data_IF_850935878768
#
_entry.id   IF_850935878768
#
_cell.length_a   1.000
_cell.length_b   1.000
_cell.length_c   1.000
_cell.angle_alpha   90.00
_cell.angle_beta   90.00
_cell.angle_gamma   90.00
#
_symmetry.space_group_name_H-M   'P 1'
#
loop_
_entity.id
_entity.type
_entity.pdbx_description
1 polymer ?
#
# COMPACT_ATOMS: atom_id res chain seq x y z
N UNK A 1 52.31 -72.42 -0.16
CA UNK A 1 51.82 -70.90 0.26
C UNK A 1 51.88 -70.14 -1.11
N UNK A 2 50.17 -70.31 -1.99
CA UNK A 2 50.09 -69.89 -2.78
C UNK A 2 50.01 -67.83 -3.14
N UNK A 3 50.75 -67.28 -3.65
CA UNK A 3 51.76 -66.04 -4.20
C UNK A 3 49.61 -65.54 -4.28
N UNK A 4 49.26 -64.49 -3.45
CA UNK A 4 48.17 -63.76 -4.41
C UNK A 4 48.66 -63.45 -5.33
N UNK A 5 47.59 -62.98 -6.37
CA UNK A 5 48.03 -63.03 -7.82
C UNK A 5 47.64 -60.96 -7.64
N UNK A 6 49.23 -60.42 -7.46
CA UNK A 6 49.17 -58.85 -6.81
C UNK A 6 47.84 -57.99 -7.95
N UNK A 7 47.79 -59.08 -9.12
CA UNK A 7 47.01 -57.94 -10.41
C UNK A 7 45.41 -58.11 -9.85
N UNK A 8 44.85 -58.96 -8.89
CA UNK A 8 43.35 -59.08 -8.26
C UNK A 8 43.63 -58.16 -7.64
N UNK A 9 44.31 -57.60 -6.36
CA UNK A 9 44.15 -56.71 -5.36
C UNK A 9 44.19 -55.61 -6.00
N UNK A 10 45.19 -54.61 -6.93
CA UNK A 10 45.02 -53.87 -7.97
C UNK A 10 43.70 -53.52 -8.13
N UNK A 11 43.13 -54.52 -9.05
CA UNK A 11 41.82 -53.93 -9.69
C UNK A 11 40.47 -53.69 -8.74
N UNK A 12 40.77 -54.98 -7.65
CA UNK A 12 39.54 -53.96 -6.48
C UNK A 12 39.99 -52.53 -5.69
N UNK A 13 41.23 -52.00 -5.66
CA UNK A 13 41.88 -50.79 -5.41
C UNK A 13 41.02 -49.72 -6.68
N UNK A 14 41.63 -50.13 -7.44
CA UNK A 14 41.01 -49.19 -8.49
C UNK A 14 39.77 -49.13 -8.65
N UNK A 15 38.53 -50.09 -8.55
CA UNK A 15 37.19 -50.35 -8.81
C UNK A 15 36.88 -49.21 -7.44
N UNK A 16 37.22 -49.78 -6.07
CA UNK A 16 36.84 -48.92 -5.05
C UNK A 16 36.79 -47.31 -5.20
N UNK A 17 37.91 -47.02 -6.17
CA UNK A 17 38.45 -45.67 -6.21
C UNK A 17 37.67 -45.04 -7.38
N UNK A 18 37.63 -45.93 -8.31
CA UNK A 18 36.50 -45.45 -9.37
C UNK A 18 34.75 -44.90 -8.39
N UNK A 19 34.51 -46.17 -7.57
CA UNK A 19 32.77 -46.06 -7.17
C UNK A 19 32.92 -44.52 -5.95
N UNK A 20 33.73 -44.34 -5.83
CA UNK A 20 34.39 -43.15 -4.68
C UNK A 20 34.07 -42.07 -5.26
N UNK A 21 35.15 -41.78 -6.51
CA UNK A 21 34.98 -40.61 -7.35
C UNK A 21 33.75 -40.68 -8.09
N UNK A 22 32.87 -41.59 -8.39
CA UNK A 22 31.87 -41.46 -9.25
C UNK A 22 30.64 -41.37 -8.01
N UNK A 23 30.62 -41.29 -6.99
CA UNK A 23 29.72 -41.26 -5.78
C UNK A 23 30.08 -39.67 -5.36
N UNK A 24 31.47 -39.31 -5.01
CA UNK A 24 31.71 -37.49 -5.16
C UNK A 24 30.94 -36.59 -6.13
N UNK A 25 31.07 -36.96 -7.63
CA UNK A 25 30.57 -36.26 -8.90
C UNK A 25 29.20 -36.20 -8.71
N UNK A 26 28.34 -37.53 -8.45
CA UNK A 26 26.89 -37.40 -8.02
C UNK A 26 26.37 -36.71 -7.08
N UNK A 27 27.65 -36.13 -5.89
CA UNK A 27 26.99 -35.20 -4.68
C UNK A 27 27.13 -33.95 -5.14
N UNK A 28 28.64 -33.55 -6.08
CA UNK A 28 28.42 -32.58 -6.34
C UNK A 28 27.60 -31.76 -7.49
N UNK A 29 26.74 -32.74 -8.53
CA UNK A 29 25.95 -31.88 -9.66
C UNK A 29 24.70 -32.08 -9.08
N UNK A 30 24.16 -32.65 -7.30
CA UNK A 30 23.02 -32.05 -6.62
C UNK A 30 23.01 -30.89 -6.18
N UNK A 31 24.14 -30.20 -6.06
CA UNK A 31 24.08 -28.88 -5.66
C UNK A 31 23.68 -27.48 -6.25
N UNK A 32 22.54 -28.36 -7.05
CA UNK A 32 21.82 -27.33 -8.32
C UNK A 32 20.94 -25.96 -7.16
N UNK A 33 21.44 -24.89 -7.37
CA UNK A 33 20.37 -23.69 -7.05
C UNK A 33 19.20 -24.10 -5.93
N UNK A 34 19.61 -24.20 -4.81
CA UNK A 34 18.73 -24.18 -3.53
C UNK A 34 17.95 -22.98 -3.32
N UNK A 35 17.27 -23.01 -2.78
CA UNK A 35 16.07 -21.47 -2.40
C UNK A 35 17.21 -20.62 -1.76
N UNK A 36 17.61 -21.18 -0.60
CA UNK A 36 18.62 -20.19 0.28
C UNK A 36 20.01 -20.02 -0.56
N UNK A 37 20.41 -20.35 -1.81
CA UNK A 37 21.47 -19.78 -2.74
C UNK A 37 20.65 -18.45 -3.19
N UNK A 38 19.77 -18.77 -3.81
CA UNK A 38 18.84 -18.04 -4.48
C UNK A 38 18.68 -16.47 -3.77
N UNK A 39 18.05 -16.46 -2.76
CA UNK A 39 17.52 -15.52 -1.13
C UNK A 39 18.83 -15.06 -1.17
N UNK A 40 20.19 -15.65 -0.97
CA UNK A 40 21.35 -15.02 -0.64
C UNK A 40 21.82 -14.18 -1.64
N UNK A 41 21.28 -14.82 -3.05
CA UNK A 41 22.32 -13.75 -4.46
C UNK A 41 21.05 -13.02 -4.68
N UNK A 42 19.93 -13.13 -4.40
CA UNK A 42 19.25 -11.52 -3.93
C UNK A 42 19.29 -10.19 -3.20
N UNK A 43 19.80 -11.13 -2.02
CA UNK A 43 20.01 -10.06 -1.07
C UNK A 43 21.43 -9.35 -1.54
N UNK A 44 22.65 -9.73 -2.17
CA UNK A 44 23.14 -9.16 -2.89
C UNK A 44 23.52 -8.46 -3.59
N UNK A 45 22.20 -8.86 -4.67
CA UNK A 45 21.56 -8.02 -5.39
C UNK A 45 20.68 -7.31 -5.64
N UNK A 46 20.04 -6.32 -4.95
CA UNK A 46 18.90 -6.31 -4.72
C UNK A 46 18.32 -5.45 -5.74
N UNK A 47 18.98 -5.14 -6.81
CA UNK A 47 18.79 -4.50 -8.10
C UNK A 47 18.05 -5.92 -8.93
N UNK A 48 18.58 -6.50 -8.84
CA UNK A 48 18.04 -7.69 -9.63
C UNK A 48 17.06 -8.38 -9.13
N UNK A 49 17.01 -8.53 -7.47
CA UNK A 49 15.44 -8.55 -6.88
C UNK A 49 15.01 -7.80 -7.32
N UNK A 50 14.63 -6.40 -7.13
CA UNK A 50 13.43 -5.53 -7.37
C UNK A 50 13.58 -5.46 -8.87
N UNK A 51 14.16 -5.47 -9.83
CA UNK A 51 13.68 -5.76 -11.12
C UNK A 51 12.70 -7.00 -11.34
N UNK A 52 13.04 -8.22 -10.79
CA UNK A 52 12.41 -9.63 -11.15
C UNK A 52 10.96 -9.54 -10.66
N UNK A 53 10.99 -8.57 -9.51
CA UNK A 53 9.78 -8.35 -8.60
C UNK A 53 8.63 -7.25 -8.78
N UNK A 54 9.54 -6.07 -10.04
CA UNK A 54 8.58 -5.40 -10.65
C UNK A 54 8.24 -5.68 -12.32
N UNK A 55 8.33 -6.73 -12.77
CA UNK A 55 8.64 -7.11 -13.98
C UNK A 55 7.46 -8.46 -13.64
N UNK A 56 7.17 -9.37 -12.84
CA UNK A 56 6.57 -10.61 -12.26
C UNK A 56 5.40 -9.86 -11.62
N UNK A 57 5.40 -9.06 -11.11
CA UNK A 57 4.10 -8.38 -10.10
C UNK A 57 4.13 -6.61 -10.33
N UNK A 58 3.84 -6.51 -11.43
CA UNK A 58 3.84 -4.52 -12.12
C UNK A 58 2.99 -4.16 -11.23
N UNK A 59 2.87 -3.28 -10.78
CA UNK A 59 2.05 -2.42 -9.76
C UNK A 59 1.34 -2.05 -11.05
N UNK A 60 -0.27 -2.69 -10.39
CA UNK A 60 -1.71 -2.55 -11.68
C UNK A 60 -1.94 -0.65 -10.63
N UNK A 61 -1.89 0.57 -11.57
CA UNK A 61 -2.31 1.34 -11.28
C UNK A 61 -3.44 1.58 -10.61
N UNK A 62 -3.68 1.71 -9.22
CA UNK A 62 -5.01 1.34 -9.02
C UNK A 62 -5.39 2.78 -9.65
N UNK A 63 -5.74 3.54 -10.03
CA UNK A 63 -6.43 4.95 -10.32
C UNK A 63 -7.87 5.01 -9.80
N UNK A 64 -8.25 4.96 -8.58
CA UNK A 64 -9.34 6.05 -8.10
C UNK A 64 -10.70 6.52 -8.98
N UNK A 65 -11.85 5.94 -8.89
CA UNK A 65 -12.72 6.75 -9.74
C UNK A 65 -12.86 8.42 -8.75
N UNK A 66 -12.57 9.22 -9.33
CA UNK A 66 -12.95 10.29 -9.00
C UNK A 66 -13.85 11.06 -8.16
N UNK A 67 -13.97 11.00 -6.81
CA UNK A 67 -15.16 11.68 -5.82
C UNK A 67 -15.39 12.95 -6.05
N UNK A 68 -16.48 13.54 -6.62
CA UNK A 68 -16.77 14.56 -7.33
C UNK A 68 -17.47 15.41 -5.58
N UNK A 69 -17.14 15.83 -4.86
CA UNK A 69 -17.80 16.64 -3.78
C UNK A 69 -18.46 18.01 -4.42
N UNK A 70 -19.74 18.35 -4.37
CA UNK A 70 -20.35 19.29 -4.40
C UNK A 70 -20.23 20.37 -3.25
N UNK A 71 -19.47 21.43 -3.34
CA UNK A 71 -19.06 22.04 -2.06
C UNK A 71 -20.28 23.45 -1.97
N UNK A 72 -21.04 23.42 -1.58
CA UNK A 72 -22.12 24.91 -1.72
C UNK A 72 -21.11 25.97 -1.21
N UNK A 73 -20.54 27.04 -2.37
CA UNK A 73 -19.34 28.11 -2.10
C UNK A 73 -20.92 28.68 -1.19
N UNK A 74 -20.42 29.43 0.15
CA UNK A 74 -21.12 30.72 1.17
C UNK A 74 -21.23 31.47 0.32
N UNK A 75 -22.27 31.64 -0.90
CA UNK A 75 -22.74 33.24 -1.33
C UNK A 75 -23.37 33.76 0.04
N UNK A 76 -22.68 35.39 -0.03
CA UNK A 76 -23.86 35.71 0.95
C UNK A 76 -25.03 36.47 0.57
N UNK A 77 -25.96 36.06 1.68
CA UNK A 77 -27.27 36.40 1.87
C UNK A 77 -27.67 37.38 2.20
N UNK A 78 -27.95 39.15 1.41
CA UNK A 78 -28.27 39.99 1.99
C UNK A 78 -29.22 40.60 2.24
N UNK A 79 -30.28 39.14 2.17
CA UNK A 79 -31.72 39.69 2.48
C UNK A 79 -32.05 40.30 3.55
N UNK A 80 -31.06 39.37 4.41
CA UNK A 80 -31.36 40.65 5.96
C UNK A 80 -31.23 41.74 6.30
N UNK A 81 -30.27 41.97 5.62
CA UNK A 81 -29.16 43.43 5.52
C UNK A 81 -30.52 44.51 4.42
N UNK A 82 -31.04 43.82 3.50
CA UNK A 82 -32.06 44.42 2.94
C UNK A 82 -33.52 45.19 3.73
N UNK A 83 -33.70 44.28 4.24
CA UNK A 83 -34.84 44.09 5.09
C UNK A 83 -34.31 44.71 6.60
N UNK A 84 -33.15 44.91 7.06
CA UNK A 84 -32.90 45.98 8.00
C UNK A 84 -32.68 47.52 7.15
N UNK A 85 -32.59 47.65 6.28
CA UNK A 85 -32.56 49.07 5.91
C UNK A 85 -34.39 49.55 5.53
N UNK A 86 -35.04 48.69 5.14
CA UNK A 86 -36.16 49.08 4.83
C UNK A 86 -37.06 49.45 6.28
N UNK A 87 -36.54 48.60 7.39
CA UNK A 87 -36.56 48.91 8.84
C UNK A 87 -36.46 50.51 9.39
N UNK A 88 -34.99 50.48 9.22
CA UNK A 88 -34.51 52.16 9.13
C UNK A 88 -35.31 53.14 8.91
N UNK A 89 -36.39 53.07 7.41
CA UNK A 89 -36.20 53.97 6.56
C UNK A 89 -38.04 54.17 7.03
N UNK A 90 -38.59 53.00 7.55
CA UNK A 90 -39.78 53.03 8.61
C UNK A 90 -40.04 53.74 9.43
N UNK A 91 -38.94 53.18 10.54
CA UNK A 91 -38.87 54.33 12.17
C UNK A 91 -38.58 55.84 11.74
N UNK A 92 -37.52 55.81 10.90
CA UNK A 92 -37.31 57.30 10.49
C UNK A 92 -38.66 57.92 10.17
N UNK A 93 -39.57 57.20 9.02
CA UNK A 93 -40.40 58.11 8.76
C UNK A 93 -41.83 58.09 9.81
N UNK A 94 -42.00 57.00 10.93
CA UNK A 94 -42.41 57.32 11.64
C UNK A 94 -42.04 58.31 12.71
N UNK A 95 -40.64 58.29 13.27
CA UNK A 95 -40.55 58.96 13.95
C UNK A 95 -40.14 60.67 13.40
N UNK A 96 -40.07 60.83 12.09
CA UNK A 96 -40.29 61.99 11.11
C UNK A 96 -41.81 62.49 11.77
N UNK A 97 -42.92 61.53 11.56
CA UNK A 97 -44.24 62.03 11.09
C UNK A 97 -44.71 62.49 12.50
N UNK A 98 -44.23 61.54 13.73
CA UNK A 98 -44.57 61.98 15.28
C UNK A 98 -43.92 63.63 15.20
N UNK A 99 -42.86 64.09 14.80
CA UNK A 99 -41.95 65.29 15.39
C UNK A 99 -43.00 66.30 14.53
N UNK A 100 -42.76 66.15 13.18
CA UNK A 100 -44.06 66.79 12.19
C UNK A 100 -45.71 67.21 13.23
N UNK A 101 -45.97 66.38 13.34
CA UNK A 101 -47.51 66.18 13.86
C UNK A 101 -47.29 66.88 15.39
N UNK A 102 -46.27 67.29 16.38
CA UNK A 102 -46.38 67.14 17.45
C UNK A 102 -45.90 68.89 17.46
N UNK A 103 -45.91 69.13 16.39
CA UNK A 103 -44.98 70.33 15.78
C UNK A 103 -46.61 71.48 15.92
N UNK A 104 -46.41 72.63 16.33
CA UNK A 104 -47.11 73.78 15.92
C UNK A 104 -47.35 73.98 14.78
N UNK A 105 -48.55 74.85 14.33
CA UNK A 105 -48.94 75.18 13.13
C UNK A 105 -47.80 76.50 12.79
N UNK A 106 -47.38 77.43 13.53
CA UNK A 106 -46.57 78.44 13.24
C UNK A 106 -45.22 77.59 13.02
N UNK A 107 -44.57 76.93 13.92
CA UNK A 107 -43.47 76.36 13.19
C UNK A 107 -43.64 75.41 11.98
N UNK A 108 -44.56 74.82 11.60
CA UNK A 108 -44.52 73.91 10.09
C UNK A 108 -44.66 74.69 9.42
N UNK A 109 -45.20 75.94 9.69
CA UNK A 109 -45.57 76.89 8.61
C UNK A 109 -43.85 77.71 8.28
N UNK A 110 -43.28 78.09 9.03
CA UNK A 110 -41.94 78.42 8.79
C UNK A 110 -40.71 77.91 8.21
N UNK A 111 -41.03 76.66 8.94
CA UNK A 111 -40.13 74.92 8.21
C UNK A 111 -40.99 74.43 7.10
N UNK A 112 -42.14 74.60 6.64
CA UNK A 112 -42.77 73.88 5.61
C UNK A 112 -42.05 73.31 4.60
N UNK A 113 -40.99 74.21 3.45
CA UNK A 113 -39.99 73.79 2.50
C UNK A 113 -39.07 71.89 3.03
N UNK A 114 -38.45 72.21 3.80
CA UNK A 114 -37.81 71.54 4.60
C UNK A 114 -38.37 70.18 5.37
N UNK A 115 -39.60 70.73 5.25
CA UNK A 115 -40.44 69.65 5.79
C UNK A 115 -40.64 68.65 4.32
N UNK A 116 -41.18 69.41 3.62
CA UNK A 116 -41.72 69.31 2.42
C UNK A 116 -40.60 68.13 1.89
N UNK A 117 -39.53 68.77 2.03
CA UNK A 117 -37.60 68.26 1.29
C UNK A 117 -37.32 66.82 2.06
N UNK A 118 -37.66 66.78 3.38
CA UNK A 118 -37.25 65.63 4.03
C UNK A 118 -38.23 64.23 3.83
N UNK A 119 -39.51 65.25 3.44
CA UNK A 119 -40.33 63.95 3.52
C UNK A 119 -40.48 63.43 1.67
N UNK A 120 -39.96 64.13 1.22
CA UNK A 120 -39.89 63.42 -0.27
C UNK A 120 -38.13 62.47 -0.13
N UNK A 121 -37.52 63.01 0.44
CA UNK A 121 -36.29 62.19 0.73
C UNK A 121 -36.79 60.43 1.40
N UNK A 122 -37.29 60.81 2.28
CA UNK A 122 -37.84 59.01 2.84
C UNK A 122 -38.92 58.55 1.85
N UNK A 123 -39.07 59.40 0.99
CA UNK A 123 -40.50 58.63 -0.42
C UNK A 123 -39.74 57.78 -1.46
N UNK A 124 -38.40 58.75 -1.69
CA UNK A 124 -37.45 58.11 -2.62
C UNK A 124 -36.33 56.98 -2.15
N UNK A 125 -36.23 56.96 -0.71
CA UNK A 125 -35.47 56.18 0.08
C UNK A 125 -36.24 55.11 0.20
N UNK A 126 -37.37 55.00 0.77
CA UNK A 126 -38.42 53.85 -0.02
C UNK A 126 -38.20 53.04 -0.95
N UNK A 127 -38.66 54.18 -2.19
CA UNK A 127 -38.92 53.79 -3.64
C UNK A 127 -37.44 53.12 -3.65
N UNK A 128 -35.89 53.52 -4.16
CA UNK A 128 -34.43 52.58 -3.67
C UNK A 128 -35.04 51.02 -2.85
N UNK A 129 -35.11 51.16 -1.96
CA UNK A 129 -35.08 50.08 -1.10
C UNK A 129 -36.16 48.88 -1.58
N UNK A 130 -37.37 49.43 -1.94
CA UNK A 130 -38.57 48.61 -2.92
C UNK A 130 -37.68 47.94 -4.58
N UNK A 131 -37.68 49.20 -4.97
CA UNK A 131 -36.12 48.95 -6.29
C UNK A 131 -35.25 47.67 -6.13
N UNK A 132 -34.67 47.87 -5.13
CA UNK A 132 -33.49 46.99 -4.67
C UNK A 132 -33.88 45.44 -4.30
N UNK A 133 -34.91 45.15 -3.33
CA UNK A 133 -35.58 44.20 -3.28
C UNK A 133 -36.54 43.67 -3.92
N UNK A 134 -36.87 43.81 -4.65
CA UNK A 134 -37.15 43.70 -6.52
C UNK A 134 -36.08 43.06 -7.09
N UNK A 135 -34.93 44.04 -7.47
CA UNK A 135 -34.13 43.20 -8.13
C UNK A 135 -32.91 42.50 -7.32
N UNK A 136 -32.85 42.44 -6.47
CA UNK A 136 -31.99 41.74 -5.78
C UNK A 136 -32.71 39.87 -5.63
N UNK A 137 -31.76 39.37 -6.19
CA UNK A 137 -32.00 37.43 -6.00
C UNK A 137 -30.81 36.82 -5.25
N UNK A 138 -31.42 36.06 -4.22
CA UNK A 138 -29.96 35.31 -3.39
C UNK A 138 -29.72 34.56 -4.74
N UNK A 139 -28.46 34.85 -4.36
CA UNK A 139 -27.10 33.82 -5.67
C UNK A 139 -27.21 32.28 -5.37
N UNK A 140 -28.11 31.55 -6.29
CA UNK A 140 -28.08 29.86 -5.89
C UNK A 140 -26.35 29.51 -5.44
N UNK A 141 -25.91 28.66 -4.35
CA UNK A 141 -25.38 28.03 -4.08
C UNK A 141 -24.21 27.41 -4.73
N UNK A 142 -23.08 28.05 -5.89
CA UNK A 142 -22.31 27.65 -6.53
C UNK A 142 -21.96 26.40 -5.91
N UNK A 143 -21.83 25.28 -7.19
CA UNK A 143 -21.54 24.23 -6.55
C UNK A 143 -19.77 23.84 -7.04
N UNK A 144 -18.97 24.58 -6.16
CA UNK A 144 -17.46 24.27 -6.30
C UNK A 144 -17.55 22.69 -6.92
N UNK A 145 -17.42 22.19 -7.58
CA UNK A 145 -16.22 20.71 -8.63
C UNK A 145 -15.10 20.73 -7.45
N UNK A 146 -14.82 19.82 -6.84
CA UNK A 146 -13.82 19.54 -6.11
C UNK A 146 -13.70 17.75 -6.32
N UNK A 147 -12.53 17.64 -7.05
CA UNK A 147 -12.24 16.97 -7.49
C UNK A 147 -11.53 16.06 -6.90
N UNK A 148 -11.74 14.84 -5.95
CA UNK A 148 -10.57 14.47 -5.34
C UNK A 148 -9.78 13.09 -5.58
N UNK A 149 -8.90 12.98 -5.91
CA UNK A 149 -8.26 11.89 -6.28
C UNK A 149 -8.33 10.68 -5.25
N UNK A 150 -9.00 9.88 -5.08
CA UNK A 150 -9.24 8.41 -4.51
C UNK A 150 -7.73 7.53 -4.43
N UNK A 151 -7.00 7.36 -3.94
CA UNK A 151 -5.78 6.23 -4.16
C UNK A 151 -6.53 5.14 -3.33
N UNK A 152 -6.87 4.32 -4.61
CA UNK A 152 -7.13 2.82 -3.90
C UNK A 152 -5.97 2.53 -3.10
N UNK A 153 -6.66 1.91 -2.17
CA UNK A 153 -5.37 0.92 -1.51
C UNK A 153 -4.86 -0.47 -2.29
N UNK A 154 -3.83 -0.48 -2.61
CA UNK A 154 -2.78 -1.28 -3.51
C UNK A 154 -3.70 -2.72 -2.95
N UNK A 155 -4.52 -3.01 -3.48
CA UNK A 155 -5.36 -4.62 -2.73
C UNK A 155 -4.48 -5.54 -3.23
N UNK A 156 -3.52 -5.13 -4.59
CA UNK A 156 -2.45 -6.84 -4.89
C UNK A 156 -1.42 -6.11 -3.01
N UNK A 157 -1.08 -5.21 -3.18
CA UNK A 157 0.30 -5.91 -2.04
C UNK A 157 -1.00 -6.00 -0.60
N UNK A 158 -1.89 -6.28 -0.34
CA UNK A 158 -2.59 -6.38 1.12
C UNK A 158 -2.97 -8.08 0.67
N UNK A 159 -3.34 -8.26 -0.74
CA UNK A 159 -3.74 -9.72 -0.91
C UNK A 159 -3.15 -10.77 -1.40
N UNK A 160 -1.96 -10.29 -2.08
CA UNK A 160 -0.73 -11.16 -1.92
C UNK A 160 0.06 -11.09 -0.64
N UNK A 161 0.47 -10.17 0.26
CA UNK A 161 0.74 -10.55 1.32
C UNK A 161 1.16 -11.33 1.93
N UNK A 162 -0.50 -11.59 2.46
CA UNK A 162 -1.53 -12.92 3.60
C UNK A 162 -1.30 -14.02 2.69
N UNK A 163 -2.40 -14.26 1.78
CA UNK A 163 -2.06 -15.75 1.15
C UNK A 163 -0.80 -16.23 0.42
N UNK A 164 -0.24 -15.70 0.10
CA UNK A 164 0.97 -15.77 -1.01
C UNK A 164 2.20 -16.12 -0.24
N UNK A 165 2.28 -15.59 1.21
CA UNK A 165 3.35 -15.41 2.62
C UNK A 165 2.43 -17.29 3.22
N UNK A 166 1.53 -17.34 3.46
CA UNK A 166 1.03 -18.98 3.79
C UNK A 166 1.41 -20.12 2.96
N UNK A 167 1.41 -19.88 1.43
CA UNK A 167 1.45 -20.56 0.03
C UNK A 167 2.76 -20.55 0.27
N UNK A 168 3.67 -19.69 -0.33
CA UNK A 168 5.13 -19.99 -0.30
C UNK A 168 5.82 -20.32 1.14
N UNK A 169 5.56 -19.98 2.22
CA UNK A 169 5.99 -20.77 3.43
C UNK A 169 5.56 -22.38 3.89
N UNK A 170 4.42 -22.61 3.31
CA UNK A 170 4.27 -24.16 3.27
C UNK A 170 5.02 -24.88 2.22
N UNK A 171 5.09 -24.33 0.77
CA UNK A 171 5.86 -24.82 -0.22
C UNK A 171 7.31 -24.62 0.12
N UNK A 172 7.84 -23.80 0.93
CA UNK A 172 9.83 -23.88 1.60
C UNK A 172 9.46 -24.76 2.50
N UNK A 173 8.89 -24.82 3.61
CA UNK A 173 8.57 -26.42 4.31
C UNK A 173 8.16 -27.71 3.51
N UNK A 174 7.35 -27.28 2.71
CA UNK A 174 7.82 -29.00 1.77
C UNK A 174 9.08 -29.43 1.11
N UNK A 175 9.72 -28.31 0.65
CA UNK A 175 10.71 -28.35 -0.02
C UNK A 175 12.15 -28.45 0.96
N UNK A 176 12.53 -28.17 2.06
CA UNK A 176 13.51 -28.36 3.47
C UNK A 176 12.60 -30.06 3.78
N UNK A 177 12.02 -30.41 3.91
CA UNK A 177 11.24 -31.50 4.20
C UNK A 177 11.75 -32.29 3.20
N UNK A 178 11.43 -32.20 2.34
CA UNK A 178 11.80 -33.51 1.17
C UNK A 178 13.30 -33.32 0.96
N UNK A 179 14.44 -31.97 1.32
CA UNK A 179 16.07 -31.89 1.12
C UNK A 179 16.50 -32.62 2.27
N UNK A 180 15.85 -32.36 3.44
CA UNK A 180 16.39 -33.27 5.03
C UNK A 180 16.62 -34.72 4.25
N UNK A 181 14.45 -34.95 4.02
CA UNK A 181 14.83 -36.43 3.66
C UNK A 181 15.98 -36.94 2.66
N UNK A 182 16.16 -36.54 1.88
CA UNK A 182 16.87 -36.79 1.26
C UNK A 182 18.54 -36.76 1.28
N UNK A 183 18.55 -35.93 2.02
CA UNK A 183 20.35 -36.24 2.78
C UNK A 183 20.21 -37.16 3.76
N UNK A 184 19.25 -37.41 4.93
CA UNK A 184 19.13 -38.62 5.34
C UNK A 184 19.03 -40.11 4.57
N UNK A 185 18.69 -40.20 3.50
CA UNK A 185 18.29 -41.37 3.06
C UNK A 185 19.55 -41.58 2.36
N UNK A 186 20.25 -40.75 1.63
CA UNK A 186 22.28 -40.32 1.36
C UNK A 186 22.89 -40.91 2.70
N UNK A 187 23.22 -39.94 3.52
CA UNK A 187 23.59 -40.79 4.56
C UNK A 187 23.60 -42.50 5.42
N UNK A 188 22.32 -42.81 5.12
CA UNK A 188 21.66 -44.14 5.76
C UNK A 188 22.96 -44.93 4.04
N UNK A 189 23.03 -44.79 2.81
CA UNK A 189 23.48 -45.06 1.80
C UNK A 189 24.31 -45.15 1.98
N UNK A 190 25.41 -44.31 2.43
CA UNK A 190 26.67 -44.22 2.66
C UNK A 190 26.93 -45.44 3.70
N UNK A 191 26.39 -45.10 5.29
CA UNK A 191 26.74 -46.25 6.11
C UNK A 191 26.50 -47.81 5.62
N UNK A 192 25.48 -48.30 5.01
CA UNK A 192 25.48 -49.00 4.34
C UNK A 192 26.93 -49.93 3.33
N UNK A 193 27.54 -48.58 2.67
CA UNK A 193 28.42 -49.09 2.08
C UNK A 193 29.33 -49.55 2.86
N UNK A 194 29.75 -48.59 3.61
CA UNK A 194 30.51 -48.77 4.25
C UNK A 194 30.78 -50.03 5.32
N UNK A 195 29.61 -50.05 5.89
CA UNK A 195 29.47 -51.37 6.66
C UNK A 195 29.47 -52.86 5.65
N UNK A 196 28.83 -52.53 4.24
CA UNK A 196 29.33 -54.23 3.21
C UNK A 196 31.02 -53.90 3.24
N UNK A 197 31.91 -52.59 2.60
CA UNK A 197 32.82 -52.84 2.68
C UNK A 197 33.64 -53.41 3.89
N UNK A 198 33.47 -52.94 5.45
CA UNK A 198 34.47 -53.56 6.07
C UNK A 198 33.91 -55.18 6.21
N UNK A 199 32.57 -55.54 6.36
CA UNK A 199 32.09 -56.82 6.04
C UNK A 199 32.80 -57.89 4.78
N UNK A 200 33.07 -57.25 3.99
CA UNK A 200 33.62 -58.17 2.69
C UNK A 200 34.80 -58.12 3.14
N UNK A 201 35.67 -56.91 3.45
CA UNK A 201 37.10 -57.20 4.09
C UNK A 201 37.45 -57.77 5.33
N UNK A 202 36.47 -58.11 6.28
CA UNK A 202 36.56 -58.77 7.13
C UNK A 202 37.52 -59.48 7.91
N UNK A 203 37.87 -60.81 6.84
CA UNK A 203 39.18 -61.57 6.78
C UNK A 203 39.99 -61.15 6.49
N UNK A 204 40.47 -59.65 5.89
CA UNK A 204 41.67 -59.42 5.80
C UNK A 204 42.49 -58.37 6.75
N UNK A 205 41.39 -57.59 7.54
CA UNK A 205 40.91 -56.84 8.44
C UNK A 205 41.68 -57.77 9.65
N UNK A 206 40.36 -58.86 9.96
CA UNK A 206 41.11 -59.79 11.11
C UNK A 206 42.77 -60.51 10.85
N UNK A 207 42.53 -61.11 9.48
CA UNK A 207 44.34 -60.88 9.44
C UNK A 207 45.41 -59.81 9.79
N UNK A 208 45.09 -58.79 9.25
CA UNK A 208 45.89 -57.68 10.13
C UNK A 208 46.10 -57.55 11.47
N UNK A 209 44.77 -57.75 12.67
CA UNK A 209 44.59 -57.53 13.57
C UNK A 209 45.22 -58.99 14.18
N UNK A 210 44.78 -60.12 13.85
CA UNK A 210 45.77 -61.23 14.15
C UNK A 210 47.51 -61.60 13.88
N UNK A 211 47.36 -61.09 12.90
CA UNK A 211 49.03 -60.90 13.16
C UNK A 211 49.61 -59.86 14.16
N UNK A 212 49.71 -60.49 15.08
CA UNK A 212 51.06 -59.87 15.87
C UNK A 212 52.12 -60.20 15.55
N UNK A 213 53.14 -58.92 15.74
CA UNK A 213 54.46 -59.32 15.21
C UNK A 213 55.19 -60.19 16.35
N UNK A 214 54.98 -60.95 16.03
CA UNK A 214 56.15 -61.95 16.48
C UNK A 214 57.25 -62.96 15.24
#
# INVERSE_FOLDING_TARGET
MKLFNNNSFRLWIIAILLSLFYALLCTGAIGCTTANKATGYMKKHPEVGAQYCATTFPPRDSIGEAETIFIDAENEDHTAAIDSLQHLVDSLNTDWTEVVNGATDEVQLVFRREIIKNQKEIVRLKEVITSLKAAYKPCKPDTVKLTNTVYRVNTAKEYLCEADKAALTAELEKSDGKATHRLAYIWKLWAAIILLLVWYNRKLLLKLILKRPV
#
